data_IF_603997420664
#
_entry.id   IF_603997420664
#
_cell.length_a   1.000
_cell.length_b   1.000
_cell.length_c   1.000
_cell.angle_alpha   90.00
_cell.angle_beta   90.00
_cell.angle_gamma   90.00
#
_symmetry.space_group_name_H-M   'P 1'
#
loop_
_entity.id
_entity.type
_entity.pdbx_description
1 polymer ?
#
# COMPACT_ATOMS: atom_id res chain seq x y z
N UNK A 1 -21.28 49.60 6.00
CA UNK A 1 -21.67 48.60 7.38
C UNK A 1 -22.22 47.15 6.75
N UNK A 2 -21.60 46.08 6.42
CA UNK A 2 -20.25 45.54 7.13
C UNK A 2 -19.57 44.56 5.61
N UNK A 3 -18.31 44.48 5.78
CA UNK A 3 -17.36 43.31 4.94
C UNK A 3 -17.38 42.02 5.36
N UNK A 4 -17.61 40.96 4.76
CA UNK A 4 -16.42 39.93 4.94
C UNK A 4 -16.63 38.92 5.98
N UNK A 5 -17.13 38.09 5.87
CA UNK A 5 -16.96 36.75 6.99
C UNK A 5 -18.01 35.61 6.40
N UNK A 6 -17.23 35.11 5.22
CA UNK A 6 -17.48 33.08 4.91
C UNK A 6 -16.63 32.77 3.93
N UNK A 7 -16.12 33.36 3.10
CA UNK A 7 -15.44 32.76 2.24
C UNK A 7 -14.33 32.17 2.64
N UNK A 8 -14.03 32.45 3.70
CA UNK A 8 -12.21 31.84 4.45
C UNK A 8 -12.58 29.80 4.75
N UNK A 9 -13.62 29.72 5.31
CA UNK A 9 -13.77 28.53 5.87
C UNK A 9 -13.76 27.18 4.57
N UNK A 10 -14.69 27.59 3.19
CA UNK A 10 -14.82 26.84 2.37
C UNK A 10 -13.26 26.54 1.35
N UNK A 11 -12.51 27.48 1.49
CA UNK A 11 -11.24 27.37 1.07
C UNK A 11 -10.46 26.38 0.98
N UNK A 12 -10.29 26.53 2.83
CA UNK A 12 -9.69 25.37 4.06
C UNK A 12 -9.88 24.00 3.89
N UNK A 13 -11.05 23.94 3.70
CA UNK A 13 -11.67 22.90 3.72
C UNK A 13 -11.38 22.08 2.23
N UNK A 14 -11.55 22.63 1.72
CA UNK A 14 -10.60 21.84 -0.22
C UNK A 14 -9.47 21.71 -0.08
N UNK A 15 -8.67 22.62 0.42
CA UNK A 15 -6.98 22.14 0.62
C UNK A 15 -6.92 21.45 1.46
N UNK A 16 -7.32 20.88 2.77
CA UNK A 16 -7.40 19.99 3.72
C UNK A 16 -7.90 18.37 2.81
N UNK A 17 -9.11 18.86 2.44
CA UNK A 17 -9.56 17.34 1.55
C UNK A 17 -8.38 16.60 0.27
N UNK A 18 -7.55 17.98 0.01
CA UNK A 18 -6.76 17.51 -1.28
C UNK A 18 -5.69 16.87 -0.55
N UNK A 19 -5.08 17.85 0.67
CA UNK A 19 -3.81 17.28 1.26
C UNK A 19 -4.17 15.96 1.70
N UNK A 20 -5.40 15.17 2.28
CA UNK A 20 -5.39 13.93 2.97
C UNK A 20 -5.74 13.32 1.67
N UNK A 21 -6.43 13.49 0.76
CA UNK A 21 -6.57 12.52 -0.93
C UNK A 21 -5.34 11.85 -0.74
N UNK A 22 -4.34 13.55 -0.98
CA UNK A 22 -2.87 12.95 -1.28
C UNK A 22 -2.09 12.08 -0.64
N UNK A 23 -2.03 12.12 0.76
CA UNK A 23 -1.69 11.11 1.74
C UNK A 23 -1.52 9.61 1.71
N UNK A 24 -3.32 9.65 1.65
CA UNK A 24 -3.88 8.21 1.55
C UNK A 24 -3.30 7.65 0.04
N UNK A 25 -3.40 8.27 -0.78
CA UNK A 25 -2.78 7.39 -2.32
C UNK A 25 -1.13 7.39 -1.95
N UNK A 26 -0.03 8.61 -1.25
CA UNK A 26 1.21 7.81 -1.31
C UNK A 26 1.57 6.79 -0.67
N UNK A 27 0.46 7.08 0.67
CA UNK A 27 0.82 5.82 2.05
C UNK A 27 0.58 4.27 0.78
N UNK A 28 -0.94 4.45 0.03
CA UNK A 28 -1.25 2.95 -0.86
C UNK A 28 -0.41 2.83 -1.87
N UNK A 29 0.06 3.77 -1.97
CA UNK A 29 1.77 3.41 -2.95
C UNK A 29 2.93 2.56 -2.63
N UNK A 30 3.25 3.43 -1.68
CA UNK A 30 4.48 2.28 -0.48
C UNK A 30 3.55 1.45 -0.31
N UNK A 31 2.61 0.84 0.17
CA UNK A 31 1.97 -0.49 0.60
C UNK A 31 2.06 -1.48 -0.51
N UNK A 32 1.90 -0.45 -1.91
CA UNK A 32 1.95 -1.56 -2.78
C UNK A 32 3.60 -2.13 -3.16
N UNK A 33 4.10 -1.05 -3.03
CA UNK A 33 5.55 -1.64 -3.53
C UNK A 33 6.19 -2.59 -2.07
N UNK A 34 5.45 -2.26 -0.79
CA UNK A 34 6.28 -2.98 0.09
C UNK A 34 5.51 -4.39 -0.35
N UNK A 35 4.51 -4.49 -0.48
CA UNK A 35 3.78 -5.71 -0.97
C UNK A 35 4.47 -6.48 -2.15
N UNK A 36 5.06 -5.73 -3.10
CA UNK A 36 5.66 -6.34 -4.33
C UNK A 36 6.92 -7.11 -4.08
N UNK A 37 7.61 -6.00 -2.92
CA UNK A 37 9.08 -6.68 -2.26
C UNK A 37 9.11 -7.85 -1.30
N UNK A 38 7.85 -7.83 -0.39
CA UNK A 38 7.39 -9.51 0.15
C UNK A 38 7.30 -10.04 -0.66
N UNK A 39 6.33 -10.09 -1.64
CA UNK A 39 6.38 -11.06 -2.61
C UNK A 39 7.49 -11.47 -3.19
N UNK A 40 8.48 -10.60 -3.76
CA UNK A 40 9.85 -11.67 -4.43
C UNK A 40 10.77 -12.52 -3.29
N UNK A 41 10.25 -11.90 -2.02
CA UNK A 41 11.04 -12.57 -1.06
C UNK A 41 10.61 -13.96 -1.00
N UNK A 42 9.02 -13.71 -1.22
CA UNK A 42 8.35 -15.22 -0.60
C UNK A 42 7.81 -16.13 -2.02
N UNK A 43 8.70 -15.61 -3.41
CA UNK A 43 8.66 -16.20 -4.46
C UNK A 43 8.91 -17.87 -4.78
N UNK A 44 9.43 -18.81 -4.04
CA UNK A 44 9.73 -19.87 -3.31
C UNK A 44 8.02 -20.15 -3.11
N UNK A 45 7.65 -20.11 -2.43
CA UNK A 45 6.55 -20.72 -1.74
C UNK A 45 5.05 -20.43 -2.68
N UNK A 46 5.10 -19.27 -3.28
CA UNK A 46 3.97 -18.65 -3.94
C UNK A 46 4.46 -19.49 -4.94
N UNK A 47 5.68 -19.72 -6.17
CA UNK A 47 5.65 -20.46 -7.22
C UNK A 47 4.93 -21.63 -6.54
N UNK A 48 4.93 -22.31 -5.71
CA UNK A 48 4.85 -23.71 -4.73
C UNK A 48 3.53 -23.73 -5.34
N UNK A 49 2.69 -22.73 -4.58
CA UNK A 49 1.11 -22.54 -4.61
C UNK A 49 0.59 -22.38 -6.33
N UNK A 50 0.92 -21.22 -7.12
CA UNK A 50 0.96 -20.94 -8.24
C UNK A 50 0.48 -22.19 -9.01
N UNK A 51 1.79 -23.30 -9.15
CA UNK A 51 1.73 -24.42 -9.63
C UNK A 51 0.76 -25.23 -9.32
N UNK A 52 0.85 -25.76 -7.93
CA UNK A 52 -0.40 -26.56 -7.05
C UNK A 52 -1.77 -26.24 -8.12
N UNK A 53 -2.31 -24.58 -8.12
CA UNK A 53 -3.01 -23.81 -8.44
C UNK A 53 -3.37 -24.13 -10.12
N UNK A 54 -2.47 -24.19 -10.43
CA UNK A 54 -2.20 -24.76 -12.48
C UNK A 54 -3.24 -26.04 -12.22
N UNK A 55 -2.55 -27.01 -11.59
CA UNK A 55 -3.07 -28.31 -11.95
C UNK A 55 -4.11 -29.01 -11.41
N UNK A 56 -5.12 -28.21 -10.41
CA UNK A 56 -6.01 -28.39 -9.49
C UNK A 56 -7.12 -27.54 -10.11
N UNK A 57 -6.79 -26.47 -10.46
CA UNK A 57 -7.99 -25.66 -11.05
C UNK A 57 -9.07 -25.17 -10.32
N UNK A 58 -10.32 -25.38 -9.83
CA UNK A 58 -11.46 -25.48 -9.27
C UNK A 58 -11.29 -25.69 -7.95
N UNK A 59 -10.54 -26.68 -8.10
CA UNK A 59 -10.13 -27.60 -6.41
C UNK A 59 -9.10 -27.30 -5.43
N UNK A 60 -8.57 -26.18 -6.13
CA UNK A 60 -7.58 -25.34 -5.40
C UNK A 60 -7.84 -25.00 -3.93
N UNK A 61 -8.51 -24.66 -3.51
CA UNK A 61 -9.08 -24.50 -2.31
C UNK A 61 -9.01 -25.36 -1.43
N UNK A 62 -9.30 -26.96 -1.76
CA UNK A 62 -9.14 -28.22 -0.94
C UNK A 62 -8.02 -28.61 -0.84
N UNK A 63 -7.37 -28.53 -2.06
CA UNK A 63 -6.19 -29.33 -2.45
C UNK A 63 -4.58 -28.67 -2.27
N UNK A 64 -4.71 -27.13 -2.38
CA UNK A 64 -3.59 -26.43 -2.31
C UNK A 64 -3.49 -25.60 -1.16
N UNK A 65 -4.09 -26.17 -0.15
CA UNK A 65 -4.07 -25.57 1.50
C UNK A 65 -2.63 -25.76 2.10
N UNK A 66 -2.15 -26.59 2.01
CA UNK A 66 -0.50 -26.37 2.69
C UNK A 66 0.54 -25.26 2.26
N UNK A 67 0.24 -25.56 0.57
CA UNK A 67 0.97 -23.96 0.20
C UNK A 67 0.45 -22.70 0.26
N UNK A 68 -0.72 -22.52 0.18
CA UNK A 68 -1.56 -21.51 0.72
C UNK A 68 -1.01 -20.80 1.88
N UNK A 69 -0.52 -22.20 3.20
CA UNK A 69 -0.40 -21.75 4.21
C UNK A 69 0.65 -21.63 4.18
N UNK A 70 1.79 -21.70 3.31
CA UNK A 70 3.54 -21.58 3.26
C UNK A 70 3.37 -19.99 3.28
N UNK A 71 2.55 -19.93 1.90
CA UNK A 71 2.64 -18.70 1.47
C UNK A 71 2.63 -17.22 2.78
N UNK A 72 1.15 -17.73 3.45
CA UNK A 72 0.82 -16.91 4.67
C UNK A 72 1.91 -16.79 5.63
N UNK A 73 2.13 -17.49 6.21
CA UNK A 73 3.47 -17.55 7.19
C UNK A 73 4.73 -17.09 6.17
N UNK A 74 5.52 -16.82 5.23
CA UNK A 74 6.11 -16.51 4.77
C UNK A 74 5.66 -14.87 4.32
N UNK A 75 4.64 -14.32 4.15
CA UNK A 75 3.90 -13.06 3.85
C UNK A 75 3.88 -12.30 5.58
N UNK A 76 3.82 -13.06 6.49
CA UNK A 76 3.69 -12.64 8.08
C UNK A 76 4.90 -12.58 8.13
N UNK A 77 6.30 -12.92 7.76
CA UNK A 77 7.29 -12.38 8.06
C UNK A 77 7.73 -10.90 7.40
N UNK A 78 7.51 -10.82 6.50
CA UNK A 78 7.63 -9.80 5.37
C UNK A 78 6.96 -9.02 4.89
N UNK A 79 5.51 -8.98 5.19
CA UNK A 79 4.60 -8.45 4.91
C UNK A 79 3.58 -7.24 6.07
N UNK A 80 4.48 -7.33 7.36
CA UNK A 80 3.35 -7.57 8.86
C UNK A 80 3.27 -5.92 8.74
N UNK A 81 2.01 -5.55 9.61
CA UNK A 81 2.19 -3.83 9.87
C UNK A 81 3.17 -3.61 10.36
N UNK A 82 3.94 -4.13 11.33
CA UNK A 82 5.00 -3.16 12.10
C UNK A 82 5.98 -3.19 11.03
N UNK A 83 6.74 -4.20 10.08
CA UNK A 83 7.49 -3.96 9.10
C UNK A 83 7.71 -2.66 8.38
N UNK A 84 5.65 -2.60 7.48
CA UNK A 84 5.80 -1.52 6.92
C UNK A 84 5.78 -0.42 7.50
N UNK A 85 5.25 0.16 8.88
CA UNK A 85 5.79 1.33 9.57
C UNK A 85 7.46 1.80 9.66
N UNK A 86 8.12 0.35 9.69
CA UNK A 86 9.81 0.80 9.19
C UNK A 86 9.80 1.23 8.08
N UNK A 87 9.00 0.28 6.96
CA UNK A 87 9.53 0.65 5.71
C UNK A 87 8.74 1.58 5.37
N UNK A 88 7.95 2.52 6.13
CA UNK A 88 7.49 3.93 5.95
C UNK A 88 7.99 4.91 6.08
N UNK A 89 8.34 5.24 7.24
CA UNK A 89 9.52 5.86 7.85
C UNK A 89 10.81 5.97 6.86
N UNK A 90 11.13 4.89 6.14
CA UNK A 90 12.67 5.24 5.53
C UNK A 90 12.06 5.75 4.14
N UNK A 91 10.86 5.67 3.83
CA UNK A 91 10.62 5.48 2.48
C UNK A 91 9.61 6.99 2.25
N UNK A 92 9.65 7.68 3.66
CA UNK A 92 8.23 8.37 3.46
C UNK A 92 9.25 9.81 2.83
N UNK A 93 10.52 10.27 2.91
CA UNK A 93 10.89 11.37 2.33
C UNK A 93 11.18 10.94 0.69
N UNK A 94 11.22 10.04 0.56
CA UNK A 94 11.35 9.89 -1.07
C UNK A 94 10.03 10.10 -1.82
N UNK A 95 8.97 9.96 -1.05
CA UNK A 95 7.10 9.80 -1.76
C UNK A 95 7.09 11.33 -1.78
N UNK A 96 7.66 12.37 -0.43
CA UNK A 96 7.12 14.13 -0.24
C UNK A 96 8.19 14.17 -2.01
N UNK A 97 9.23 13.86 -2.54
CA UNK A 97 9.96 14.31 -3.64
C UNK A 97 9.75 13.68 -4.78
N UNK A 98 9.26 12.25 -5.05
CA UNK A 98 8.92 11.89 -6.03
C UNK A 98 7.30 12.24 -6.90
N UNK A 99 6.57 13.39 -6.15
CA UNK A 99 5.30 13.87 -6.72
C UNK A 99 5.27 15.11 -7.00
N UNK A 100 4.72 14.70 -8.68
CA UNK A 100 4.77 15.96 -9.09
C UNK A 100 3.67 16.99 -8.87
N UNK A 101 4.00 18.13 -7.80
CA UNK A 101 2.14 18.68 -7.31
C UNK A 101 2.63 20.11 -7.13
N UNK A 102 3.51 20.26 -6.49
CA UNK A 102 3.84 21.72 -6.08
C UNK A 102 3.98 22.96 -6.97
N UNK A 103 2.89 23.45 -7.64
CA UNK A 103 3.03 24.68 -8.27
C UNK A 103 3.85 25.72 -7.35
N UNK A 104 4.87 25.97 -7.58
CA UNK A 104 5.11 27.51 -6.73
C UNK A 104 4.44 28.23 -6.85
N UNK A 105 3.95 29.25 -5.89
CA UNK A 105 3.52 29.87 -5.96
C UNK A 105 4.13 31.21 -5.25
#
# INVERSE_FOLDING_TARGET
>A
MSQSQNDAGNMKDLGRDGRLSFRNFAEHQLRKEFKADAMQKCDMQISAFASCAKDEGVMVVFRCNEFKRAVNECMAVYNSPERFEVYKREHMGDLENKVPGQIKH
#
